data_IF_388552740843
#
_entry.id   IF_388552740843
#
_cell.length_a   1.000
_cell.length_b   1.000
_cell.length_c   1.000
_cell.angle_alpha   90.00
_cell.angle_beta   90.00
_cell.angle_gamma   90.00
#
_symmetry.space_group_name_H-M   'P 1'
#
loop_
_entity.id
_entity.type
_entity.pdbx_description
1 polymer ?
#
# COMPACT_ATOMS: atom_id res chain seq x y z
N UNK A 1 9.91 -10.76 16.66
CA UNK A 1 10.19 -10.36 15.53
C UNK A 1 9.77 -9.13 14.72
N UNK A 2 10.51 -8.37 14.18
CA UNK A 2 10.04 -7.17 13.40
C UNK A 2 10.02 -7.57 12.33
N UNK A 3 8.88 -7.59 10.85
CA UNK A 3 8.53 -8.45 10.15
C UNK A 3 8.70 -7.30 9.02
N UNK A 4 9.30 -6.13 9.47
CA UNK A 4 9.13 -4.81 8.59
C UNK A 4 10.64 -4.82 7.55
N UNK A 5 10.31 -4.36 6.11
CA UNK A 5 11.49 -4.58 5.60
C UNK A 5 12.69 -3.19 5.96
N UNK A 6 13.69 -3.83 6.12
CA UNK A 6 15.01 -3.40 6.93
C UNK A 6 15.70 -2.44 6.04
N UNK A 7 16.62 -1.10 6.72
CA UNK A 7 17.17 -0.05 5.90
C UNK A 7 17.99 -0.65 4.77
N UNK A 8 18.44 -1.43 4.31
CA UNK A 8 19.48 -2.02 3.24
C UNK A 8 18.10 -2.29 1.82
N UNK A 9 17.19 -2.71 2.19
CA UNK A 9 15.90 -2.60 0.96
C UNK A 9 15.55 -1.20 0.84
N UNK A 10 15.66 -0.26 1.65
CA UNK A 10 14.97 1.16 1.47
C UNK A 10 16.62 2.19 0.70
N UNK A 11 17.69 1.90 1.15
CA UNK A 11 18.34 2.93 0.83
C UNK A 11 19.49 1.78 -0.19
N UNK A 12 18.75 1.94 -1.73
CA UNK A 12 19.05 1.81 -3.06
C UNK A 12 18.15 3.04 -3.88
N UNK A 13 18.85 2.96 -5.12
CA UNK A 13 18.47 3.32 -6.01
C UNK A 13 16.94 3.81 -6.01
N UNK A 14 16.18 4.66 -6.77
CA UNK A 14 14.39 4.39 -6.31
C UNK A 14 14.26 3.46 -7.44
N UNK A 15 14.70 3.52 -8.52
CA UNK A 15 13.61 2.03 -9.73
C UNK A 15 13.61 0.87 -9.28
N UNK A 16 14.56 0.70 -8.24
CA UNK A 16 15.24 -0.43 -7.84
C UNK A 16 14.11 -0.87 -6.34
N UNK A 17 14.14 0.35 -6.05
CA UNK A 17 13.33 0.20 -4.85
C UNK A 17 11.58 -0.21 -5.12
N UNK A 18 11.01 1.26 -6.16
CA UNK A 18 9.99 1.00 -6.61
C UNK A 18 9.53 -0.03 -7.44
N UNK A 19 10.64 -1.24 -7.97
CA UNK A 19 10.41 -2.30 -8.78
C UNK A 19 10.28 -3.27 -7.58
N UNK A 20 11.01 -3.08 -6.81
CA UNK A 20 11.21 -4.46 -5.50
C UNK A 20 9.79 -4.30 -4.49
N UNK A 21 9.57 -3.20 -4.10
CA UNK A 21 8.17 -2.68 -3.56
C UNK A 21 7.28 -3.39 -4.44
N UNK A 22 6.97 -3.95 -5.33
CA UNK A 22 5.86 -4.64 -6.06
C UNK A 22 5.68 -5.95 -5.57
N UNK A 23 4.34 -6.20 -5.30
CA UNK A 23 3.95 -7.36 -4.24
C UNK A 23 4.09 -7.49 -2.71
N UNK A 24 5.24 -6.59 -2.55
CA UNK A 24 5.44 -5.97 -0.68
C UNK A 24 3.70 -5.68 -0.20
N UNK A 25 3.56 -5.67 1.27
CA UNK A 25 2.37 -5.59 1.82
C UNK A 25 2.78 -4.47 2.37
N UNK A 26 1.77 -3.36 2.18
CA UNK A 26 1.66 -2.42 2.84
C UNK A 26 0.67 -2.20 4.14
N UNK A 27 1.28 -2.17 5.48
CA UNK A 27 0.55 -2.80 6.76
C UNK A 27 -0.10 -0.73 7.46
N UNK A 28 -0.76 -0.55 8.06
CA UNK A 28 -0.97 0.24 8.77
C UNK A 28 -1.88 -0.29 10.15
N UNK A 29 -1.30 -0.19 11.08
CA UNK A 29 -2.25 0.01 12.31
C UNK A 29 -3.16 1.31 12.71
N UNK A 30 -4.35 1.28 12.48
CA UNK A 30 -5.11 2.79 13.24
C UNK A 30 -5.84 2.08 14.61
N UNK A 31 -6.29 3.25 15.46
CA UNK A 31 -7.55 2.60 16.49
C UNK A 31 -8.69 2.91 15.93
N UNK A 32 -8.92 1.89 16.13
CA UNK A 32 -10.64 1.65 16.37
C UNK A 32 -11.40 2.08 17.41
N UNK A 33 -13.03 1.49 17.49
CA UNK A 33 -13.63 2.14 18.66
C UNK A 33 -12.92 0.93 19.87
N UNK A 34 -12.80 -0.38 19.04
CA UNK A 34 -12.24 -1.64 20.45
C UNK A 34 -11.17 -1.41 20.52
N UNK A 35 -10.42 -0.75 19.96
CA UNK A 35 -8.65 -0.84 20.09
C UNK A 35 -7.75 -1.08 18.65
N UNK A 36 -6.66 -1.41 18.46
CA UNK A 36 -6.30 -1.25 17.44
C UNK A 36 -6.26 -2.14 16.34
N UNK A 37 -6.66 -1.73 14.78
CA UNK A 37 -6.71 -2.44 13.95
C UNK A 37 -6.28 -2.52 12.84
N UNK A 38 -6.38 -3.72 11.84
CA UNK A 38 -4.72 -3.56 11.14
C UNK A 38 -5.63 -3.46 9.50
N UNK A 39 -4.96 -2.33 8.60
CA UNK A 39 -5.52 -2.05 7.36
C UNK A 39 -4.36 -2.69 6.66
N UNK A 40 -4.54 -3.73 5.70
CA UNK A 40 -3.43 -4.15 4.99
C UNK A 40 -3.59 -4.20 3.15
N UNK A 41 -2.54 -3.98 2.42
CA UNK A 41 -2.68 -4.37 0.85
C UNK A 41 -1.26 -4.66 0.37
N UNK A 42 -1.20 -5.36 -0.96
CA UNK A 42 -0.56 -5.47 -1.79
C UNK A 42 -0.32 -4.32 -2.52
N UNK A 43 1.42 -4.07 -2.42
CA UNK A 43 1.48 -2.79 -3.35
C UNK A 43 1.50 -3.35 -5.13
N UNK A 44 0.86 -2.33 -5.77
CA UNK A 44 0.88 -3.18 -6.93
C UNK A 44 1.06 -2.32 -8.45
N UNK A 45 1.37 -1.04 -7.63
CA UNK A 45 2.07 0.28 -8.49
C UNK A 45 2.63 1.17 -7.56
N UNK A 46 3.88 1.40 -8.15
CA UNK A 46 4.80 2.02 -7.33
C UNK A 46 5.35 3.48 -8.85
N UNK A 47 6.00 4.72 -8.08
CA UNK A 47 6.64 5.48 -9.05
C UNK A 47 8.12 6.03 -8.27
N UNK A 48 9.05 5.96 -9.07
CA UNK A 48 10.81 6.83 -8.65
C UNK A 48 10.21 8.13 -9.16
N UNK A 49 10.77 8.66 -8.11
CA UNK A 49 11.45 10.39 -7.77
C UNK A 49 13.09 9.80 -7.71
N UNK A 50 13.79 10.76 -8.64
CA UNK A 50 15.11 10.85 -8.73
C UNK A 50 15.68 12.29 -7.96
N UNK A 51 16.82 12.22 -7.15
CA UNK A 51 17.13 13.19 -6.96
C UNK A 51 17.91 13.85 -7.62
N UNK A 52 18.46 13.46 -9.13
CA UNK A 52 19.15 13.97 -10.04
C UNK A 52 18.61 13.63 -11.27
N UNK A 53 18.62 14.64 -12.00
CA UNK A 53 17.81 14.85 -13.57
C UNK A 53 16.12 14.71 -14.07
N UNK A 54 15.61 14.85 -12.71
CA UNK A 54 14.17 14.35 -12.70
C UNK A 54 13.66 15.98 -12.63
N UNK A 55 13.45 16.75 -13.40
CA UNK A 55 12.65 17.91 -13.30
C UNK A 55 11.30 17.46 -12.41
N UNK A 56 10.34 16.43 -12.33
CA UNK A 56 9.25 15.89 -11.67
C UNK A 56 9.51 16.10 -10.15
N UNK A 57 10.73 15.51 -9.69
CA UNK A 57 11.04 15.67 -8.35
C UNK A 57 10.70 16.25 -7.45
N UNK A 58 10.02 16.67 -6.59
CA UNK A 58 9.81 17.75 -5.35
C UNK A 58 11.14 18.34 -5.07
N UNK A 59 12.50 17.66 -4.82
CA UNK A 59 13.64 18.03 -4.47
C UNK A 59 14.15 18.93 -5.83
N UNK A 60 13.71 18.68 -6.96
CA UNK A 60 14.63 19.09 -8.45
C UNK A 60 15.16 20.91 -8.20
N UNK A 61 14.35 21.59 -7.22
CA UNK A 61 14.98 22.87 -6.59
C UNK A 61 15.60 22.95 -5.58
N UNK A 62 15.89 22.36 -5.08
CA UNK A 62 16.47 21.76 -3.69
C UNK A 62 15.49 21.84 -2.71
N UNK A 63 16.32 21.93 -1.39
CA UNK A 63 15.59 21.64 -0.10
C UNK A 63 14.73 22.60 0.39
N UNK A 64 13.41 22.23 0.90
CA UNK A 64 12.45 23.34 1.21
C UNK A 64 11.50 23.07 2.48
N UNK A 65 11.03 23.65 3.24
CA UNK A 65 10.27 23.25 4.75
C UNK A 65 9.14 22.03 4.34
N UNK A 66 9.17 22.16 3.08
CA UNK A 66 7.82 21.00 2.75
C UNK A 66 8.00 19.63 2.19
N UNK A 67 9.69 19.33 1.73
CA UNK A 67 10.22 18.58 1.12
C UNK A 67 11.56 17.82 1.90
N UNK A 68 11.71 18.60 2.95
CA UNK A 68 13.25 18.39 3.91
C UNK A 68 13.06 17.03 4.13
N UNK A 69 11.79 16.39 4.49
CA UNK A 69 11.26 14.70 4.56
C UNK A 69 12.45 13.92 3.84
N UNK A 70 12.52 14.55 2.34
CA UNK A 70 13.33 13.78 1.10
C UNK A 70 14.58 13.59 1.29
N UNK A 71 15.24 14.91 1.97
CA UNK A 71 17.14 14.73 1.95
C UNK A 71 17.13 14.04 3.03
N UNK A 72 16.04 13.21 4.27
CA UNK A 72 16.56 12.21 5.22
C UNK A 72 17.18 10.83 5.23
N UNK A 73 17.27 10.21 6.01
CA UNK A 73 17.75 9.00 5.69
C UNK A 73 17.19 8.05 5.22
N UNK A 74 16.76 7.06 4.12
CA UNK A 74 16.01 6.34 3.57
C UNK A 74 15.27 5.60 4.80
N UNK A 75 13.82 4.91 4.54
CA UNK A 75 12.80 4.01 4.90
C UNK A 75 12.34 5.43 5.50
N UNK A 76 12.57 6.72 5.73
CA UNK A 76 11.41 7.93 6.56
C UNK A 76 10.04 7.60 5.26
N UNK A 77 8.71 8.02 5.69
CA UNK A 77 7.99 8.19 4.63
C UNK A 77 7.99 9.90 4.56
N UNK A 78 7.81 10.26 3.11
CA UNK A 78 7.17 11.77 2.92
C UNK A 78 5.95 11.73 2.86
N UNK A 79 5.28 12.20 3.29
CA UNK A 79 3.61 12.40 2.66
C UNK A 79 3.33 14.29 3.02
N UNK A 80 2.58 14.22 1.91
CA UNK A 80 2.39 15.64 1.26
C UNK A 80 0.49 15.80 0.73
N UNK A 81 0.44 16.92 0.78
CA UNK A 81 -1.11 16.59 0.14
C UNK A 81 -1.17 17.30 -1.05
N UNK A 82 -2.27 17.00 -2.01
CA UNK A 82 -2.57 17.36 -3.18
C UNK A 82 -3.80 17.25 -3.38
N UNK A 83 -4.50 18.23 -3.87
CA UNK A 83 -6.52 18.87 -3.43
C UNK A 83 -6.66 18.04 -2.80
N UNK A 84 -6.77 18.34 -1.48
CA UNK A 84 -7.47 18.02 -0.10
C UNK A 84 -6.96 15.73 -0.11
N UNK A 85 -6.18 15.69 -0.60
CA UNK A 85 -5.39 13.99 -0.45
C UNK A 85 -4.42 14.12 -0.78
N UNK A 86 -3.90 13.01 0.07
CA UNK A 86 -2.44 12.52 0.86
C UNK A 86 -1.87 12.17 -0.59
N UNK A 87 -0.85 11.99 -0.76
CA UNK A 87 0.53 10.91 -1.55
C UNK A 87 1.40 10.37 -0.37
N UNK A 88 1.60 8.86 -0.31
CA UNK A 88 2.81 8.63 0.31
C UNK A 88 3.95 8.04 -0.62
N UNK A 89 4.89 8.31 -0.10
CA UNK A 89 6.53 8.39 -0.80
C UNK A 89 7.04 7.34 0.65
N UNK A 90 8.00 7.11 0.01
CA UNK A 90 9.00 6.56 0.85
C UNK A 90 10.51 6.81 0.33
N UNK A 91 11.14 7.90 1.23
CA UNK A 91 12.73 7.99 1.09
C UNK A 91 13.50 6.81 0.75
N UNK A 92 14.26 7.28 0.04
CA UNK A 92 15.48 5.96 -1.06
C UNK A 92 16.67 6.42 -1.10
N UNK A 93 17.72 5.91 -0.83
CA UNK A 93 19.17 6.23 -1.03
C UNK A 93 19.68 6.64 0.36
N UNK A 94 20.72 7.31 0.12
CA UNK A 94 21.84 7.79 1.41
C UNK A 94 20.96 9.41 2.03
N UNK A 95 21.15 9.46 2.87
CA UNK A 95 21.00 10.84 3.26
C UNK A 95 21.26 11.92 2.55
N UNK A 96 20.79 13.26 2.21
CA UNK A 96 20.91 14.13 1.61
C UNK A 96 20.74 14.33 -0.19
N UNK A 97 20.26 12.75 -0.64
CA UNK A 97 20.33 12.32 -1.58
C UNK A 97 18.78 12.18 -1.92
N UNK A 98 17.82 13.10 -2.14
CA UNK A 98 16.45 13.20 -2.05
C UNK A 98 15.54 12.77 -2.68
N UNK A 99 15.78 11.06 -2.92
CA UNK A 99 14.84 10.23 -4.66
C UNK A 99 13.60 9.73 -3.07
N UNK A 100 12.78 9.49 -3.98
CA UNK A 100 11.74 8.85 -2.87
C UNK A 100 11.21 8.22 -4.43
N UNK A 101 10.42 6.99 -3.39
CA UNK A 101 9.37 6.00 -4.11
C UNK A 101 7.87 6.46 -3.85
N UNK A 102 6.69 6.98 -4.35
CA UNK A 102 5.22 6.83 -4.47
C UNK A 102 4.75 5.69 -4.74
N UNK A 103 4.31 5.05 -3.30
CA UNK A 103 3.16 3.89 -3.25
C UNK A 103 2.02 4.54 -4.26
N UNK A 104 1.49 4.07 -5.07
CA UNK A 104 0.29 4.73 -5.64
C UNK A 104 -1.12 3.18 -5.67
N UNK A 105 -0.76 2.32 -5.92
CA UNK A 105 -2.23 1.58 -5.48
C UNK A 105 -1.68 0.30 -5.05
N UNK A 106 -2.62 -0.44 -4.14
CA UNK A 106 -2.90 -1.21 -3.75
C UNK A 106 -3.78 -2.25 -3.69
N UNK A 107 -3.66 -3.53 -4.22
CA UNK A 107 -4.69 -4.57 -3.98
C UNK A 107 -5.18 -4.66 -2.64
N UNK A 108 -6.34 -4.15 -1.96
CA UNK A 108 -6.89 -4.07 -0.69
C UNK A 108 -6.96 -6.15 -0.03
N UNK A 109 -6.46 -5.83 1.09
CA UNK A 109 -6.46 -7.48 1.58
C UNK A 109 -7.00 -7.59 3.18
N UNK A 110 -6.94 -6.40 3.83
CA UNK A 110 -7.22 -6.48 4.90
C UNK A 110 -8.07 -5.13 5.87
N UNK A 111 -9.50 -5.01 6.64
CA UNK A 111 -9.54 -4.45 7.02
C UNK A 111 -10.64 -3.75 6.25
N UNK A 112 -11.07 -4.14 5.25
CA UNK A 112 -11.62 -3.58 3.39
C UNK A 112 -13.03 -2.72 4.01
N UNK A 113 -13.84 -3.01 5.18
CA UNK A 113 -14.93 -2.31 5.70
C UNK A 113 -14.49 -0.84 6.06
N UNK A 114 -13.89 -1.08 6.88
CA UNK A 114 -12.98 0.14 7.48
C UNK A 114 -12.30 0.78 6.52
N UNK A 115 -11.42 0.53 5.35
CA UNK A 115 -11.25 1.01 4.30
C UNK A 115 -12.34 1.60 3.28
N UNK A 116 -13.22 1.17 3.25
CA UNK A 116 -14.85 1.36 2.43
C UNK A 116 -15.36 2.45 3.58
N UNK A 117 -15.25 2.76 4.66
CA UNK A 117 -15.73 3.76 5.88
C UNK A 117 -14.98 4.91 5.57
N UNK A 118 -13.87 4.78 5.43
CA UNK A 118 -12.61 6.21 5.56
C UNK A 118 -12.66 6.92 4.38
N UNK A 119 -13.33 5.43 2.89
CA UNK A 119 -13.72 6.33 1.92
C UNK A 119 -15.04 7.24 1.37
N UNK A 120 -15.79 6.80 2.55
CA UNK A 120 -17.36 7.29 2.51
C UNK A 120 -18.18 6.05 1.26
N UNK A 121 -18.17 4.98 1.39
CA UNK A 121 -18.50 4.36 0.48
C UNK A 121 -18.92 3.01 1.36
N UNK A 122 -20.62 3.29 1.11
CA UNK A 122 -21.62 2.50 1.25
C UNK A 122 -21.56 1.16 0.27
N UNK A 123 -21.37 0.09 1.98
CA UNK A 123 -21.38 -1.25 1.53
C UNK A 123 -23.06 -2.20 1.58
N UNK A 124 -22.78 -2.44 0.22
CA UNK A 124 -25.03 -2.96 -0.19
C UNK A 124 -24.98 -4.29 0.93
N UNK A 125 -25.98 -4.08 1.88
CA UNK A 125 -26.11 -5.40 2.52
C UNK A 125 -25.83 -5.19 4.14
N UNK A 126 -25.26 -3.22 4.41
CA UNK A 126 -25.10 -3.07 5.91
C UNK A 126 -26.10 -3.03 6.51
N UNK A 127 -27.48 -2.71 5.84
CA UNK A 127 -28.71 -2.22 6.14
C UNK A 127 -29.73 -3.40 6.76
N UNK A 128 -29.82 -4.54 5.95
CA UNK A 128 -30.43 -5.38 6.66
C UNK A 128 -30.18 -6.18 7.88
N UNK A 129 -30.61 -5.22 8.64
CA UNK A 129 -30.70 -6.59 10.39
C UNK A 129 -29.63 -6.23 11.35
N UNK A 130 -28.34 -5.50 11.23
CA UNK A 130 -27.89 -6.13 12.44
C UNK A 130 -27.51 -4.83 13.34
N UNK A 131 -28.36 -5.16 13.73
CA UNK A 131 -28.08 -3.80 15.61
C UNK A 131 -27.12 -4.24 16.02
N UNK A 132 -26.21 -2.88 15.98
CA UNK A 132 -25.50 -2.01 17.49
C UNK A 132 -24.62 -3.24 18.25
N UNK A 133 -24.27 -4.87 18.02
CA UNK A 133 -23.44 -5.38 18.57
C UNK A 133 -22.55 -6.75 18.03
N UNK A 134 -21.93 -5.87 17.10
CA UNK A 134 -21.27 -6.68 16.31
C UNK A 134 -19.54 -6.44 16.12
N UNK A 135 -19.29 -6.44 17.62
CA UNK A 135 -18.10 -5.26 18.58
C UNK A 135 -16.78 -6.60 19.11
N UNK A 136 -16.86 -7.79 18.01
CA UNK A 136 -15.56 -8.33 17.98
C UNK A 136 -15.61 -8.93 16.50
N UNK A 137 -13.77 -8.46 17.06
CA UNK A 137 -13.35 -8.21 15.36
C UNK A 137 -13.51 -9.12 14.29
N UNK A 138 -14.81 -8.85 13.43
CA UNK A 138 -15.11 -10.03 12.52
C UNK A 138 -13.81 -9.92 11.49
N UNK A 139 -13.34 -10.96 12.01
CA UNK A 139 -12.31 -11.85 10.38
C UNK A 139 -13.34 -12.50 9.71
N UNK A 140 -14.23 -11.76 8.70
CA UNK A 140 -15.01 -12.58 7.96
C UNK A 140 -14.60 -13.82 7.55
N UNK A 141 -15.67 -14.79 8.13
CA UNK A 141 -16.21 -15.94 7.63
C UNK A 141 -15.95 -16.26 6.49
N UNK A 142 -15.40 -17.24 5.60
CA UNK A 142 -15.30 -17.09 3.69
C UNK A 142 -16.53 -17.71 3.78
N UNK A 143 -17.37 -18.27 4.25
CA UNK A 143 -18.81 -18.53 4.19
C UNK A 143 -19.75 -17.12 4.24
N UNK A 144 -19.62 -15.98 4.83
CA UNK A 144 -20.43 -15.18 5.47
C UNK A 144 -19.46 -14.05 4.96
N UNK A 145 -18.66 -13.84 4.67
CA UNK A 145 -18.03 -12.62 4.06
C UNK A 145 -18.97 -11.88 3.40
N UNK A 146 -19.99 -10.48 3.43
CA UNK A 146 -20.40 -10.02 2.42
C UNK A 146 -19.29 -10.01 1.58
N UNK A 147 -20.10 -10.29 -0.30
CA UNK A 147 -19.23 -10.59 -1.21
C UNK A 147 -18.58 -8.79 -1.43
N UNK A 148 -17.74 -8.05 -1.34
CA UNK A 148 -17.52 -7.04 -2.13
C UNK A 148 -17.59 -7.05 -3.35
N UNK A 149 -18.12 -6.58 -3.74
CA UNK A 149 -18.26 -6.07 -5.19
C UNK A 149 -17.00 -5.95 -5.91
N UNK A 150 -16.71 -6.59 -7.22
CA UNK A 150 -15.31 -6.53 -7.43
C UNK A 150 -14.96 -5.33 -7.79
N UNK A 151 -15.41 -4.20 -8.23
CA UNK A 151 -15.67 -2.77 -9.28
C UNK A 151 -15.71 -2.16 -7.66
N UNK A 152 -16.20 -2.24 -6.92
CA UNK A 152 -15.74 -1.63 -5.04
C UNK A 152 -14.71 -1.74 -4.55
N UNK A 153 -13.94 -3.10 -4.65
CA UNK A 153 -12.81 -3.43 -3.69
C UNK A 153 -11.68 -2.75 -4.63
N UNK A 154 -11.79 -2.60 -6.27
CA UNK A 154 -10.82 -2.24 -6.80
C UNK A 154 -11.17 -0.71 -6.70
N UNK A 155 -12.11 0.12 -6.52
CA UNK A 155 -11.48 1.19 -6.35
C UNK A 155 -11.37 1.91 -4.86
N UNK A 156 -11.19 1.04 -3.60
CA UNK A 156 -10.67 1.47 -2.28
C UNK A 156 -9.33 2.43 -2.89
N UNK A 157 -8.63 1.54 -3.05
CA UNK A 157 -7.51 2.12 -3.52
C UNK A 157 -6.24 1.98 -4.93
N UNK A 158 -7.23 2.09 -5.68
CA UNK A 158 -5.92 2.13 -6.96
C UNK A 158 -6.11 4.09 -7.27
N UNK A 159 -4.88 4.49 -6.68
CA UNK A 159 -4.84 5.70 -6.64
C UNK A 159 -4.05 6.47 -5.96
N UNK A 160 -2.88 7.11 -5.65
CA UNK A 160 -2.47 7.74 -4.32
C UNK A 160 -3.03 8.64 -3.39
N UNK A 161 -4.13 9.47 -3.82
CA UNK A 161 -5.06 9.69 -3.18
C UNK A 161 -6.19 9.23 -2.38
N UNK A 162 -6.32 7.80 -3.23
CA UNK A 162 -7.37 6.78 -3.06
C UNK A 162 -6.64 5.86 -1.64
N UNK A 163 -5.39 5.36 -2.14
CA UNK A 163 -4.79 4.39 -0.94
C UNK A 163 -4.42 5.37 0.65
N UNK A 164 -4.10 6.38 0.63
CA UNK A 164 -4.19 7.33 1.41
C UNK A 164 -5.38 7.45 2.44
N UNK A 165 -6.35 7.78 1.70
CA UNK A 165 -7.73 7.63 2.05
C UNK A 165 -8.06 6.51 2.90
N UNK A 166 -8.20 5.32 2.28
CA UNK A 166 -8.26 4.13 2.57
C UNK A 166 -7.87 3.38 3.84
N UNK A 167 -6.41 3.68 3.84
CA UNK A 167 -5.39 3.57 5.04
C UNK A 167 -5.62 4.85 6.10
N UNK A 168 -6.14 5.46 6.24
CA UNK A 168 -6.34 7.00 7.57
C UNK A 168 -4.72 7.21 7.01
N UNK A 169 -4.07 7.79 6.10
CA UNK A 169 -2.79 8.37 5.87
C UNK A 169 -2.30 9.87 5.92
N UNK A 170 -2.24 10.37 6.69
CA UNK A 170 -2.66 12.08 6.28
C UNK A 170 -0.98 12.69 7.00
N UNK A 171 -0.48 13.88 6.89
CA UNK A 171 0.42 14.50 7.03
C UNK A 171 0.83 14.12 8.61
N UNK A 172 0.00 14.12 9.09
CA UNK A 172 0.40 13.70 11.25
C UNK A 172 1.81 12.37 10.76
N UNK A 173 1.71 11.65 9.44
CA UNK A 173 2.81 10.31 9.01
C UNK A 173 3.65 10.57 8.42
N UNK A 174 3.93 12.35 8.39
CA UNK A 174 5.18 12.53 7.64
C UNK A 174 6.16 12.14 8.44
N UNK A 175 7.43 11.79 8.03
CA UNK A 175 8.81 11.42 8.49
C UNK A 175 8.60 10.28 9.88
N UNK A 176 7.38 9.58 9.72
CA UNK A 176 7.09 8.11 10.09
C UNK A 176 8.49 7.29 9.75
N UNK A 177 9.00 6.37 10.57
CA UNK A 177 10.05 5.31 10.06
C UNK A 177 8.97 4.04 10.09
N UNK A 178 9.41 3.34 8.52
CA UNK A 178 8.95 2.59 8.19
C UNK A 178 9.67 0.81 8.97
N UNK A 179 11.02 1.35 9.35
CA UNK A 179 11.90 0.66 9.95
C UNK A 179 11.42 -0.15 11.46
N UNK A 180 10.06 1.24 12.23
CA UNK A 180 9.93 0.68 13.28
C UNK A 180 9.25 -0.56 13.59
N UNK A 181 8.80 -0.99 12.53
CA UNK A 181 7.49 -1.75 12.21
C UNK A 181 6.07 -1.54 13.19
N UNK A 182 5.71 -0.47 13.51
CA UNK A 182 4.40 -0.01 13.86
C UNK A 182 3.94 1.09 13.31
N UNK A 183 2.55 1.65 13.85
CA UNK A 183 1.86 2.22 12.94
C UNK A 183 1.35 1.97 11.39
N UNK A 184 2.72 2.34 10.45
CA UNK A 184 2.46 2.08 9.41
C UNK A 184 4.31 1.51 9.18
N UNK A 185 4.13 0.30 8.03
CA UNK A 185 5.23 -0.10 7.87
C UNK A 185 5.43 -1.02 6.60
N UNK A 186 5.79 -2.03 5.82
CA UNK A 186 5.89 -2.80 4.81
C UNK A 186 6.39 -4.32 5.15
N UNK A 187 6.46 -4.90 4.90
CA UNK A 187 6.22 -6.60 4.85
C UNK A 187 6.72 -7.24 3.65
N UNK A 188 7.65 -8.22 3.73
CA UNK A 188 7.96 -9.25 2.85
C UNK A 188 6.27 -9.92 1.92
N UNK A 189 5.34 -10.51 2.93
CA UNK A 189 4.46 -10.90 2.50
C UNK A 189 3.23 -11.27 3.77
N UNK A 190 2.24 -11.63 3.47
CA UNK A 190 1.17 -11.70 4.26
C UNK A 190 1.26 -12.30 5.49
N UNK A 191 1.99 -13.73 5.08
CA UNK A 191 1.68 -14.59 5.45
C UNK A 191 3.48 -14.05 7.28
N UNK A 192 3.98 -13.30 6.58
CA UNK A 192 4.72 -12.27 7.61
C UNK A 192 4.18 -11.23 8.43
N UNK A 193 3.15 -11.36 7.92
CA UNK A 193 1.96 -10.32 9.06
C UNK A 193 1.23 -11.20 9.85
N UNK A 194 0.77 -12.08 8.87
CA UNK A 194 0.04 -13.90 10.09
C UNK A 194 1.12 -13.97 11.45
N UNK A 195 2.17 -14.02 11.09
CA UNK A 195 3.24 -14.62 12.17
C UNK A 195 3.30 -13.88 13.58
N UNK A 196 2.90 -12.60 13.17
CA UNK A 196 3.14 -11.80 13.96
C UNK A 196 1.77 -11.04 14.87
N UNK A 197 0.85 -11.60 14.56
CA UNK A 197 -0.32 -11.72 15.16
C UNK A 197 -0.84 -13.01 15.71
N UNK A 198 -0.04 -13.89 15.59
CA UNK A 198 0.05 -15.49 16.02
C UNK A 198 0.26 -15.50 18.05
N UNK A 199 1.32 -14.90 18.57
CA UNK A 199 1.79 -15.12 19.81
C UNK A 199 0.41 -14.46 20.50
N UNK A 200 -0.22 -13.23 20.13
CA UNK A 200 -1.43 -12.64 20.77
C UNK A 200 -2.50 -13.04 20.39
N UNK A 201 -2.82 -13.95 19.28
CA UNK A 201 -3.98 -14.87 18.84
C UNK A 201 -3.75 -16.15 19.74
N UNK A 202 -3.21 -16.59 19.96
CA UNK A 202 -2.96 -18.33 20.93
C UNK A 202 -3.76 -18.72 21.59
N UNK A 203 -4.24 -17.65 22.58
CA UNK A 203 -5.62 -17.40 23.28
C UNK A 203 -6.73 -17.27 22.77
N UNK A 204 -7.40 -16.75 21.90
CA UNK A 204 -8.33 -16.80 20.40
C UNK A 204 -8.35 -17.08 19.71
N UNK A 205 -10.03 -17.97 19.84
CA UNK A 205 -10.27 -18.88 18.69
C UNK A 205 -10.50 -18.34 17.66
N UNK A 206 -9.87 -17.26 17.30
CA UNK A 206 -10.11 -16.20 16.22
C UNK A 206 -8.54 -16.93 15.04
N UNK A 207 -7.39 -17.12 15.80
CA UNK A 207 -6.07 -17.65 15.09
C UNK A 207 -6.22 -18.64 13.99
N UNK A 208 -7.11 -19.94 13.94
CA UNK A 208 -6.96 -20.85 13.01
C UNK A 208 -7.62 -19.94 11.73
N UNK A 209 -8.58 -19.08 11.92
CA UNK A 209 -9.56 -18.67 10.59
C UNK A 209 -8.96 -16.99 10.19
N UNK A 210 -8.07 -16.53 10.31
CA UNK A 210 -7.52 -15.45 9.59
C UNK A 210 -6.56 -16.34 8.50
N UNK A 211 -5.77 -17.76 9.17
CA UNK A 211 -4.82 -18.42 7.87
C UNK A 211 -6.00 -19.13 7.36
N UNK A 212 -7.04 -19.37 7.70
CA UNK A 212 -7.73 -20.65 6.38
C UNK A 212 -8.84 -19.19 5.40
N UNK A 213 -9.17 -17.88 6.04
CA UNK A 213 -9.48 -16.92 5.05
C UNK A 213 -8.69 -16.77 3.86
N UNK A 214 -7.21 -16.21 4.24
CA UNK A 214 -6.20 -16.02 3.64
C UNK A 214 -5.32 -16.34 2.61
N UNK A 215 -5.54 -18.05 3.25
CA UNK A 215 -5.43 -19.31 2.36
C UNK A 215 -6.42 -20.07 1.23
N UNK A 216 -7.66 -19.17 1.92
CA UNK A 216 -8.95 -19.63 0.69
C UNK A 216 -8.84 -18.63 -0.24
N UNK A 217 -8.95 -17.73 -0.39
CA UNK A 217 -8.70 -16.41 -1.31
C UNK A 217 -7.17 -16.59 -2.51
N UNK A 218 -6.42 -16.93 -1.44
CA UNK A 218 -4.84 -17.36 -1.86
C UNK A 218 -5.21 -19.35 -2.50
N UNK A 219 -6.02 -20.06 -2.40
CA UNK A 219 -6.05 -21.18 -3.02
C UNK A 219 -5.49 -21.20 -4.92
N UNK A 220 -4.03 -21.41 -4.96
CA UNK A 220 -3.69 -21.50 -5.96
C UNK A 220 -4.44 -21.74 -7.01
N UNK A 221 -5.39 -21.60 -8.30
CA UNK A 221 -5.83 -21.87 -9.19
C UNK A 221 -4.37 -21.95 -10.14
N UNK A 222 -4.77 -23.80 -9.93
CA UNK A 222 -2.89 -24.22 -10.50
C UNK A 222 -2.26 -23.93 -11.56
N UNK A 223 -2.27 -22.64 -11.36
CA UNK A 223 -1.41 -21.84 -12.69
C UNK A 223 -0.70 -21.03 -12.59
N UNK A 224 -0.51 -20.23 -10.89
CA UNK A 224 0.01 -19.12 -10.28
C UNK A 224 0.67 -20.16 -9.52
N UNK A 225 1.71 -20.86 -9.50
CA UNK A 225 2.97 -21.42 -9.02
C UNK A 225 4.06 -20.65 -9.29
N UNK A 226 4.75 -19.71 -8.44
CA UNK A 226 6.08 -19.27 -8.36
C UNK A 226 6.42 -18.58 -9.80
N UNK A 227 5.31 -18.37 -10.73
CA UNK A 227 5.88 -17.65 -11.97
C UNK A 227 6.35 -15.94 -12.24
N UNK A 228 7.25 -15.60 -11.89
CA UNK A 228 7.79 -14.76 -12.69
C UNK A 228 7.06 -13.33 -13.06
N UNK A 229 6.03 -12.55 -11.66
CA UNK A 229 5.26 -11.79 -11.73
C UNK A 229 5.95 -10.72 -12.48
N UNK A 230 5.49 -10.53 -13.79
CA UNK A 230 6.52 -9.92 -14.88
C UNK A 230 5.40 -8.54 -14.48
N UNK A 231 6.14 -7.63 -13.78
CA UNK A 231 5.94 -6.45 -14.15
C UNK A 231 6.23 -5.60 -14.89
N UNK A 232 5.61 -4.38 -15.44
CA UNK A 232 5.93 -3.35 -16.56
C UNK A 232 6.08 -2.52 -15.90
N UNK A 233 6.93 -1.43 -16.46
CA UNK A 233 7.15 -0.08 -17.02
C UNK A 233 6.38 0.96 -17.59
N UNK A 234 6.40 2.69 -17.36
CA UNK A 234 5.42 3.47 -17.66
C UNK A 234 5.92 4.90 -17.97
N UNK A 235 5.24 5.62 -18.50
CA UNK A 235 5.49 6.92 -18.01
C UNK A 235 4.88 6.94 -16.90
N UNK A 236 5.32 8.29 -16.30
CA UNK A 236 4.52 8.22 -14.57
C UNK A 236 3.00 9.58 -14.75
N UNK A 237 1.97 9.11 -14.22
CA UNK A 237 0.95 9.58 -14.37
C UNK A 237 1.09 11.24 -13.71
N UNK A 238 0.43 11.93 -14.34
CA UNK A 238 0.09 13.10 -13.68
C UNK A 238 1.62 14.37 -13.98
N UNK A 239 2.24 13.67 -14.71
CA UNK A 239 3.70 14.30 -14.76
C UNK A 239 3.99 14.67 -16.83
N UNK A 240 4.19 16.25 -16.48
CA UNK A 240 4.72 16.73 -18.00
C UNK A 240 5.68 17.42 -18.20
N UNK A 241 6.72 17.51 -16.73
CA UNK A 241 8.19 17.68 -17.08
C UNK A 241 9.06 16.80 -17.59
N UNK A 242 8.83 15.39 -17.47
CA UNK A 242 9.87 14.36 -17.72
C UNK A 242 8.53 12.90 -18.00
N UNK A 243 8.05 13.06 -19.16
CA UNK A 243 6.93 12.33 -19.82
C UNK A 243 7.86 11.30 -20.65
N UNK A 244 8.80 11.65 -21.10
CA UNK A 244 9.71 10.75 -21.42
C UNK A 244 9.92 9.24 -20.47
N UNK A 245 10.20 9.19 -19.05
CA UNK A 245 11.47 9.16 -18.19
C UNK A 245 9.82 7.84 -17.85
N UNK A 246 10.29 6.54 -17.97
CA UNK A 246 9.95 5.07 -17.79
C UNK A 246 9.80 4.83 -16.14
N UNK A 247 9.72 5.47 -15.05
CA UNK A 247 9.66 5.68 -13.75
C UNK A 247 8.87 5.05 -13.28
N UNK A 248 7.42 4.66 -13.66
CA UNK A 248 6.23 3.99 -12.86
C UNK A 248 6.80 2.56 -13.00
N UNK A 249 6.24 1.62 -12.41
CA UNK A 249 6.11 0.69 -12.02
C UNK A 249 5.29 -0.30 -11.61
N UNK A 250 4.67 -1.35 -12.07
CA UNK A 250 3.55 -2.19 -11.71
C UNK A 250 3.01 -3.46 -12.01
N UNK A 251 2.31 -4.30 -11.48
CA UNK A 251 1.78 -5.51 -11.43
C UNK A 251 1.00 -5.58 -13.21
N UNK A 252 1.94 -6.13 -14.13
CA UNK A 252 0.66 -6.76 -15.08
C UNK A 252 -0.27 -7.55 -14.44
N UNK A 253 -1.65 -6.87 -15.63
CA UNK A 253 -3.05 -7.40 -15.48
C UNK A 253 -3.50 -7.45 -13.97
N UNK A 254 -2.59 -6.54 -13.02
CA UNK A 254 -3.69 -6.09 -12.11
C UNK A 254 -4.64 -5.05 -12.11
N UNK A 255 -6.17 -6.03 -11.41
CA UNK A 255 -7.02 -5.17 -11.94
C UNK A 255 -7.06 -3.89 -10.79
N UNK A 256 -6.00 -3.69 -9.86
CA UNK A 256 -5.83 -2.81 -8.89
C UNK A 256 -5.08 -1.50 -9.46
N UNK A 257 -4.71 -1.80 -10.33
CA UNK A 257 -3.70 -0.02 -11.01
C UNK A 257 -4.62 1.05 -11.50
N UNK A 258 -3.92 2.00 -10.96
CA UNK A 258 -4.56 3.27 -11.18
C UNK A 258 -4.38 3.89 -12.56
N UNK A 259 -4.94 4.96 -12.58
CA UNK A 259 -4.95 5.51 -14.27
C UNK A 259 -6.14 4.97 -15.14
N UNK A 260 -5.81 5.44 -16.64
CA UNK A 260 -6.76 4.76 -17.53
C UNK A 260 -6.16 3.68 -18.30
N UNK A 261 -6.79 3.09 -19.16
CA UNK A 261 -5.96 2.20 -20.18
C UNK A 261 -5.18 1.99 -20.64
N UNK A 262 -5.02 3.51 -21.14
CA UNK A 262 -4.45 4.42 -22.13
C UNK A 262 -2.60 4.25 -21.20
N UNK A 263 -2.68 4.51 -19.66
CA UNK A 263 -1.56 4.08 -18.69
C UNK A 263 -0.66 3.38 -18.76
N UNK A 264 -1.25 1.84 -18.81
CA UNK A 264 -1.63 0.29 -18.30
C UNK A 264 -1.44 -0.22 -19.25
N UNK A 265 -0.57 0.11 -20.60
CA UNK A 265 -0.20 -0.46 -21.77
C UNK A 265 0.52 -1.43 -21.86
N UNK A 266 1.21 -2.76 -22.24
CA UNK A 266 2.21 -3.71 -21.82
C UNK A 266 3.30 -3.82 -22.72
N UNK A 267 3.26 -2.35 -23.32
CA UNK A 267 4.49 -2.22 -24.42
C UNK A 267 5.32 -1.45 -23.70
N UNK A 268 5.74 -1.47 -22.64
CA UNK A 268 6.21 -0.28 -22.37
C UNK A 268 7.83 -1.08 -21.73
N UNK A 269 8.17 -2.58 -22.38
CA UNK A 269 9.00 -3.57 -21.57
C UNK A 269 8.81 -4.15 -20.78
#
# INVERSE_FOLDING_TARGET
MNTSLGKHFFARKPEVVARDLLGKILVRQVRGQLGSMLLAGRIVETEAYLATGDPACHASRGMTRKNSTMFERAGLVYVYAIHARHCLNVVTEREGKPSAVLIRAIEPLVGLASMAQHRGIDLPGADAGESRNSERGQFLTPDRAPQFPLKLLRDLARGPGRLCQALAIDRSLDKHDLLLGSQLWITESLESLVSLASPLCANSPLAPRVTSAVRARHAPNARHSATNCAFARSPRIGVTSAQDMLLRYYLRDSLFLSGTHKFNRTEWE
#
